data_IF_936973005453
#
_entry.id   IF_936973005453
#
_cell.length_a   1.000
_cell.length_b   1.000
_cell.length_c   1.000
_cell.angle_alpha   90.00
_cell.angle_beta   90.00
_cell.angle_gamma   90.00
#
_symmetry.space_group_name_H-M   'P 1'
#
loop_
_entity.id
_entity.type
_entity.pdbx_description
1 polymer ?
#
# COMPACT_ATOMS: atom_id res chain seq x y z
N UNK A 1 -3.02 1.89 9.21
CA UNK A 1 -2.97 0.68 7.94
C UNK A 1 -2.68 -0.56 7.79
N UNK A 2 -0.84 -0.48 8.02
CA UNK A 2 -0.05 -1.84 8.20
C UNK A 2 -0.11 -2.17 9.46
N UNK A 3 -0.21 -1.31 10.40
CA UNK A 3 0.05 -1.93 12.05
C UNK A 3 -1.72 -2.73 11.91
N UNK A 4 -2.83 -2.47 11.37
CA UNK A 4 -3.53 -3.00 11.14
C UNK A 4 -3.43 -4.50 10.52
N UNK A 5 -3.11 -4.57 9.41
CA UNK A 5 -2.43 -5.54 8.68
C UNK A 5 -1.79 -6.81 9.80
N UNK A 6 -0.89 -6.25 10.74
CA UNK A 6 0.12 -6.85 10.99
C UNK A 6 -1.19 -7.33 12.15
N UNK A 7 -1.95 -6.98 12.79
CA UNK A 7 -2.69 -6.67 14.15
C UNK A 7 -3.61 -8.58 13.98
N UNK A 8 -4.35 -8.12 12.42
CA UNK A 8 -4.68 -9.17 11.89
C UNK A 8 -4.31 -10.37 11.57
N UNK A 9 -2.98 -10.45 11.10
CA UNK A 9 -1.85 -11.99 10.83
C UNK A 9 -1.83 -12.55 12.06
N UNK A 10 -1.14 -11.75 13.42
CA UNK A 10 -1.62 -12.11 14.24
C UNK A 10 -2.35 -12.63 15.25
N UNK A 11 -3.42 -12.00 15.28
CA UNK A 11 -4.96 -12.55 15.26
C UNK A 11 -5.22 -13.98 15.10
N UNK A 12 -4.93 -14.20 13.53
CA UNK A 12 -5.40 -15.37 12.61
C UNK A 12 -4.05 -16.30 12.71
N UNK A 13 -3.22 -16.14 13.15
CA UNK A 13 -1.58 -16.81 13.87
C UNK A 13 -0.97 -17.33 12.57
N UNK A 14 -0.53 -16.37 11.49
CA UNK A 14 -0.39 -16.88 10.29
C UNK A 14 1.21 -16.72 10.61
N UNK A 15 2.08 -17.07 10.38
CA UNK A 15 3.63 -17.07 10.72
C UNK A 15 4.33 -16.92 9.51
N UNK A 16 4.06 -17.71 7.76
CA UNK A 16 4.34 -17.28 6.96
C UNK A 16 3.24 -16.71 5.66
N UNK A 17 3.47 -15.87 4.61
CA UNK A 17 2.54 -15.33 3.65
C UNK A 17 2.89 -14.53 2.68
N UNK A 18 1.97 -14.60 1.14
CA UNK A 18 2.90 -13.90 0.57
C UNK A 18 2.16 -12.40 0.49
N UNK A 19 2.15 -11.52 0.49
CA UNK A 19 1.78 -9.94 0.66
C UNK A 19 1.24 -9.65 -0.85
N UNK A 20 -0.11 -9.55 -1.44
CA UNK A 20 -0.62 -8.69 -2.05
C UNK A 20 -1.21 -7.56 -2.08
N UNK A 21 -0.48 -6.24 -2.73
CA UNK A 21 -0.93 -5.01 -2.39
C UNK A 21 -1.60 -4.33 -3.46
N UNK A 22 -2.42 -3.73 -3.71
CA UNK A 22 -3.45 -3.23 -5.05
C UNK A 22 -3.75 -1.89 -4.75
N UNK A 23 -3.13 -1.02 -5.53
CA UNK A 23 -4.07 0.25 -5.25
C UNK A 23 -3.20 1.13 -3.81
N UNK A 24 -3.93 1.51 -2.95
CA UNK A 24 -3.82 2.34 -1.30
C UNK A 24 -2.78 0.93 -1.16
N UNK A 25 -3.41 -0.32 -1.26
CA UNK A 25 -3.02 -1.69 -0.67
C UNK A 25 -1.38 -1.87 -1.01
N UNK A 26 -0.92 -1.30 -1.95
CA UNK A 26 0.19 -1.46 -2.41
C UNK A 26 1.69 -0.41 -1.89
N UNK A 27 1.21 0.92 -1.21
CA UNK A 27 1.52 1.36 -0.08
C UNK A 27 1.55 0.95 0.96
N UNK A 28 0.39 0.06 1.44
CA UNK A 28 0.90 -0.34 2.76
C UNK A 28 1.45 -1.81 2.46
N UNK A 29 1.52 -2.60 1.78
CA UNK A 29 2.31 -3.40 1.70
C UNK A 29 3.76 -3.22 1.22
N UNK A 30 4.04 -2.15 1.26
CA UNK A 30 5.72 -1.69 1.25
C UNK A 30 6.09 -1.08 2.59
N UNK A 31 5.09 -0.61 2.81
CA UNK A 31 5.49 -0.17 4.43
C UNK A 31 5.69 -1.44 5.31
N UNK A 32 4.37 -2.44 5.39
CA UNK A 32 4.85 -3.74 5.72
C UNK A 32 6.07 -4.26 5.78
N UNK A 33 6.29 -4.36 4.16
CA UNK A 33 7.83 -4.86 3.82
C UNK A 33 9.00 -4.43 4.46
N UNK A 34 8.78 -3.08 4.37
CA UNK A 34 9.90 -2.05 4.83
C UNK A 34 9.93 -2.12 6.63
N UNK A 35 9.45 -2.98 6.95
CA UNK A 35 9.60 -3.12 8.47
C UNK A 35 8.76 -4.30 9.36
N UNK A 36 9.42 -5.52 8.68
CA UNK A 36 8.24 -6.50 8.98
C UNK A 36 8.67 -7.12 10.27
N UNK A 37 7.49 -7.14 11.01
CA UNK A 37 7.86 -7.94 12.18
C UNK A 37 8.38 -8.81 12.34
N UNK A 38 9.48 -9.14 13.34
CA UNK A 38 10.44 -10.22 13.35
C UNK A 38 9.85 -11.91 13.98
N UNK A 39 8.48 -11.65 14.03
CA UNK A 39 7.26 -13.14 14.58
C UNK A 39 6.91 -13.44 13.22
N UNK A 40 6.61 -13.05 12.47
CA UNK A 40 6.22 -13.17 10.80
C UNK A 40 7.17 -12.83 9.66
N UNK A 41 7.42 -14.16 9.03
CA UNK A 41 7.70 -14.14 7.59
C UNK A 41 7.24 -13.70 6.54
N UNK A 42 7.20 -12.72 5.81
CA UNK A 42 7.06 -12.34 4.94
C UNK A 42 7.99 -13.66 3.36
N UNK A 43 7.13 -13.68 2.58
CA UNK A 43 7.83 -15.01 1.97
C UNK A 43 7.85 -14.09 0.86
N UNK A 44 6.78 -13.64 0.34
CA UNK A 44 6.73 -13.03 -1.26
C UNK A 44 6.26 -11.69 -1.13
N UNK A 45 6.24 -10.63 -2.15
CA UNK A 45 5.65 -9.40 -2.61
C UNK A 45 5.52 -8.80 -3.88
N UNK A 46 3.84 -8.90 -3.73
CA UNK A 46 3.26 -8.45 -5.27
C UNK A 46 2.85 -7.31 -5.23
N UNK A 47 3.26 -6.41 -6.00
CA UNK A 47 2.49 -4.97 -5.97
C UNK A 47 2.01 -4.28 -7.20
N UNK A 48 0.74 -4.33 -7.07
CA UNK A 48 -0.30 -3.99 -8.22
C UNK A 48 -0.67 -2.66 -8.36
N UNK A 49 -0.47 -2.00 -9.80
CA UNK A 49 -1.22 -0.75 -9.89
C UNK A 49 -1.18 -0.03 -8.57
N UNK A 50 0.66 1.02 -8.39
CA UNK A 50 0.55 1.89 -7.34
C UNK A 50 1.26 2.97 -7.82
N UNK A 51 0.84 4.00 -7.03
CA UNK A 51 0.94 6.10 -7.28
C UNK A 51 2.38 5.68 -6.93
N UNK A 52 3.28 6.26 -7.77
CA UNK A 52 4.85 6.99 -7.57
C UNK A 52 4.56 8.32 -7.15
N UNK A 53 3.45 9.12 -8.20
CA UNK A 53 3.52 10.62 -7.97
C UNK A 53 2.40 10.98 -7.46
N UNK A 54 1.31 11.46 -6.53
CA UNK A 54 0.19 12.04 -6.56
C UNK A 54 -0.16 13.55 -7.25
N UNK A 55 -0.57 12.98 -8.15
CA UNK A 55 -1.38 13.99 -9.48
C UNK A 55 -1.99 15.63 -8.35
N UNK A 56 -1.52 16.92 -8.62
CA UNK A 56 -1.71 17.41 -7.64
C UNK A 56 -2.94 18.16 -7.86
N UNK A 57 -4.18 17.26 -8.97
CA UNK A 57 -5.10 18.34 -9.26
C UNK A 57 -5.80 16.96 -9.97
N UNK A 58 -6.68 16.11 -9.15
CA UNK A 58 -8.13 15.58 -9.69
C UNK A 58 -8.74 15.64 -8.55
N UNK A 59 -9.54 16.58 -8.74
CA UNK A 59 -11.05 16.86 -7.54
C UNK A 59 -11.66 15.42 -7.82
N UNK A 60 -11.53 14.67 -6.22
CA UNK A 60 -12.86 13.30 -6.69
C UNK A 60 -13.88 14.02 -6.24
N UNK A 61 -14.94 13.42 -7.31
CA UNK A 61 -16.53 13.80 -6.26
C UNK A 61 -16.44 12.96 -5.97
N UNK A 62 -16.92 12.63 -4.50
CA UNK A 62 -17.15 11.70 -3.57
C UNK A 62 -18.06 12.27 -2.51
N UNK A 63 -19.25 11.50 -2.82
CA UNK A 63 -20.43 12.15 -2.34
C UNK A 63 -20.78 11.08 -0.51
N UNK A 64 -21.24 11.60 -0.23
CA UNK A 64 -22.10 11.42 1.47
C UNK A 64 -21.23 11.78 2.72
N UNK A 65 -21.26 12.91 3.29
CA UNK A 65 -20.49 13.36 4.18
C UNK A 65 -19.55 12.34 5.58
N UNK A 66 -20.30 11.76 5.33
CA UNK A 66 -19.66 10.60 6.75
C UNK A 66 -18.60 9.38 5.61
N UNK A 67 -18.30 9.34 4.40
CA UNK A 67 -17.58 8.60 3.45
C UNK A 67 -16.85 9.78 3.06
N UNK A 68 -16.72 11.14 2.90
CA UNK A 68 -15.65 12.15 2.58
C UNK A 68 -15.31 12.32 3.89
N UNK A 69 -14.95 11.64 5.52
CA UNK A 69 -13.95 11.84 6.28
C UNK A 69 -13.38 10.44 6.49
N UNK A 70 -14.00 10.24 6.40
CA UNK A 70 -13.11 8.47 6.60
C UNK A 70 -12.17 7.94 5.21
N UNK A 71 -12.54 8.50 3.66
CA UNK A 71 -11.74 8.74 2.60
C UNK A 71 -10.82 9.72 2.97
N UNK A 72 -10.85 11.11 3.19
CA UNK A 72 -10.31 12.00 3.50
C UNK A 72 -8.62 11.61 4.33
N UNK A 73 -8.91 11.00 5.43
CA UNK A 73 -7.92 10.24 6.62
C UNK A 73 -7.05 9.25 5.53
N UNK A 74 -7.73 8.15 4.94
CA UNK A 74 -7.10 7.70 4.10
C UNK A 74 -6.08 8.17 2.91
N UNK A 75 -7.05 9.82 2.60
CA UNK A 75 -6.06 10.29 1.47
C UNK A 75 -5.18 11.01 1.71
N UNK A 76 -5.32 11.64 3.06
CA UNK A 76 -4.13 12.36 3.98
C UNK A 76 -2.70 11.47 3.92
N UNK A 77 -3.37 9.96 4.58
CA UNK A 77 -2.19 9.04 5.19
C UNK A 77 -1.29 8.88 4.00
N UNK A 78 -2.27 8.72 2.23
CA UNK A 78 -1.61 7.70 1.08
C UNK A 78 -0.48 9.64 0.47
N UNK A 79 -0.66 10.56 0.98
CA UNK A 79 -0.30 11.84 0.72
C UNK A 79 1.24 11.67 1.23
N UNK A 80 1.10 12.07 2.81
CA UNK A 80 2.20 11.93 3.48
C UNK A 80 3.60 10.94 3.23
N UNK A 81 3.14 9.58 2.64
CA UNK A 81 4.25 8.75 3.65
C UNK A 81 5.54 8.61 2.06
N UNK A 82 6.49 9.53 1.94
CA UNK A 82 7.48 8.84 2.00
C UNK A 82 8.01 7.43 1.40
N UNK A 83 7.76 7.13 0.48
CA UNK A 83 7.47 5.30 -0.05
C UNK A 83 9.26 4.71 -0.65
N UNK A 84 9.54 6.01 -0.94
CA UNK A 84 10.87 5.70 -2.22
C UNK A 84 11.98 4.99 -1.42
N UNK A 85 12.15 5.80 -0.15
CA UNK A 85 13.13 5.34 1.23
C UNK A 85 12.86 4.07 1.71
N UNK A 86 11.63 3.90 2.05
CA UNK A 86 11.35 2.64 1.95
C UNK A 86 11.55 1.43 1.14
N UNK A 87 11.37 1.57 -0.48
CA UNK A 87 11.69 0.42 -1.23
C UNK A 87 13.07 -0.09 -0.76
N UNK A 88 14.15 0.32 -0.55
CA UNK A 88 15.02 0.03 -0.26
C UNK A 88 15.75 -0.94 0.84
N UNK A 89 14.78 -0.83 1.92
CA UNK A 89 14.49 -1.83 2.70
C UNK A 89 13.98 -3.19 2.50
N UNK A 90 13.31 -3.09 1.59
CA UNK A 90 12.57 -4.34 1.03
C UNK A 90 13.37 -5.39 0.57
N UNK A 91 13.93 -6.84 1.02
CA UNK A 91 14.93 -7.69 0.79
C UNK A 91 13.96 -8.85 0.11
N UNK A 92 12.77 -9.14 0.07
CA UNK A 92 11.96 -10.14 -0.18
C UNK A 92 11.72 -10.27 -2.00
N UNK A 93 11.84 -11.45 -2.18
CA UNK A 93 11.39 -11.34 -3.82
C UNK A 93 9.81 -10.61 -4.27
N UNK A 94 10.21 -9.55 -4.89
CA UNK A 94 9.37 -8.93 -5.59
C UNK A 94 9.13 -8.44 -6.50
N UNK A 95 7.39 -8.81 -7.05
CA UNK A 95 6.99 -8.84 -8.45
C UNK A 95 5.97 -7.45 -8.43
N UNK A 96 6.56 -6.33 -9.33
CA UNK A 96 5.62 -5.07 -9.71
C UNK A 96 5.15 -4.90 -11.12
N UNK A 97 3.31 -4.96 -10.76
CA UNK A 97 1.98 -5.52 -11.97
C UNK A 97 1.84 -4.23 -12.00
N UNK A 98 2.16 -3.61 -13.73
CA UNK A 98 1.44 -2.49 -13.40
C UNK A 98 0.42 -2.60 -14.97
N UNK A 99 -0.79 -1.75 -15.39
CA UNK A 99 -1.13 -1.90 -16.73
C UNK A 99 -0.83 -0.75 -17.77
N UNK A 100 -1.02 -0.97 -18.55
CA UNK A 100 -0.39 0.05 -20.03
C UNK A 100 -1.45 1.40 -19.91
N UNK A 101 -2.84 0.57 -19.90
CA UNK A 101 -4.38 1.67 -19.40
C UNK A 101 -4.81 2.10 -18.46
N UNK A 102 -4.40 2.05 -17.13
CA UNK A 102 -4.30 2.50 -16.13
C UNK A 102 -4.09 3.98 -15.83
N UNK A 103 -5.42 4.43 -15.63
CA UNK A 103 -6.10 5.67 -15.86
C UNK A 103 -5.49 6.33 -13.97
N UNK A 104 -5.69 5.49 -13.29
CA UNK A 104 -5.37 6.29 -11.85
C UNK A 104 -4.07 6.03 -11.80
N UNK A 105 -3.39 5.40 -12.26
CA UNK A 105 -1.72 5.17 -12.10
C UNK A 105 -0.74 5.60 -13.20
N UNK A 106 -0.36 6.34 -13.46
CA UNK A 106 1.22 6.99 -14.45
C UNK A 106 1.88 5.97 -14.39
N UNK A 107 2.80 5.16 -15.49
CA UNK A 107 4.20 4.93 -15.68
C UNK A 107 4.56 6.03 -15.99
N UNK A 108 4.56 6.90 -16.26
CA UNK A 108 5.37 7.78 -17.03
C UNK A 108 5.52 9.09 -15.88
#
# INVERSE_FOLDING_TARGET
>A
MAEDTIALIRHLKIKRFNLLGWSMGGRIAVYFASNPPQDIELEKLIICSRFQKIFKNKKIILEKHLKKVLLKRQWEAIKEAEILSKLQKITVPTLIIHGKTDGAVSIK
#
